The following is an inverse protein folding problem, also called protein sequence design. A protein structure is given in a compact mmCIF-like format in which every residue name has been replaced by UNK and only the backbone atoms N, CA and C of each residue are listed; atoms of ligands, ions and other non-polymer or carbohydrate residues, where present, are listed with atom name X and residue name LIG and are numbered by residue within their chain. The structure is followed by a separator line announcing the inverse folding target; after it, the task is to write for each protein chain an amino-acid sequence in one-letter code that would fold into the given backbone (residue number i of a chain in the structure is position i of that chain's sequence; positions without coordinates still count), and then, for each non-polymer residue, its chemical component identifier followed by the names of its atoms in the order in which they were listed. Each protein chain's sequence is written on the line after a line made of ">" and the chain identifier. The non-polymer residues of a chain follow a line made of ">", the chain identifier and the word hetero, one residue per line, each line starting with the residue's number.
data_IF_844891099952
#
_entry.id   IF_844891099952
#
_cell.length_a   1.000
_cell.length_b   1.000
_cell.length_c   1.000
_cell.angle_alpha   90.00
_cell.angle_beta   90.00
_cell.angle_gamma   90.00
#
_symmetry.space_group_name_H-M   'P 1'
#
loop_
_entity.id
_entity.type
_entity.pdbx_description
1 polymer ?
#
# COMPACT_ATOMS: atom_id res chain seq x y z
N UNK A 1 43.94 -0.46 -33.20
CA UNK A 1 44.25 -0.63 -34.99
C UNK A 1 42.81 0.55 -35.03
N UNK A 2 42.85 1.56 -36.00
CA UNK A 2 42.11 2.44 -36.01
C UNK A 2 41.62 2.19 -37.60
N UNK A 3 40.45 1.80 -38.07
CA UNK A 3 40.33 1.95 -39.10
C UNK A 3 38.63 3.15 -39.49
N UNK A 4 38.83 3.68 -39.93
CA UNK A 4 38.08 5.11 -40.01
C UNK A 4 37.83 4.99 -41.72
N UNK A 5 36.68 5.82 -42.43
CA UNK A 5 36.29 5.88 -43.85
C UNK A 5 34.78 6.27 -43.35
N UNK A 6 34.10 7.65 -43.60
CA UNK A 6 34.56 8.81 -44.45
C UNK A 6 34.14 8.68 -45.62
N UNK A 7 33.44 9.72 -46.23
CA UNK A 7 32.73 10.53 -47.35
C UNK A 7 30.85 10.06 -47.35
N UNK A 8 30.15 10.87 -47.60
CA UNK A 8 30.39 12.46 -48.18
C UNK A 8 28.71 12.98 -48.27
N UNK A 9 28.90 14.30 -47.95
CA UNK A 9 27.92 15.38 -48.18
C UNK A 9 27.19 14.61 -49.31
N UNK A 10 25.79 15.15 -49.48
CA UNK A 10 25.07 15.98 -50.80
C UNK A 10 24.33 16.95 -50.06
N UNK A 11 24.19 18.00 -49.79
CA UNK A 11 23.31 19.14 -49.79
C UNK A 11 22.90 19.71 -50.94
N UNK A 12 21.14 19.82 -51.33
CA UNK A 12 20.19 20.77 -52.26
C UNK A 12 19.12 21.38 -51.36
N UNK A 13 18.82 22.32 -52.03
CA UNK A 13 17.91 23.65 -51.27
C UNK A 13 16.25 22.89 -51.57
N UNK A 14 15.28 23.53 -51.03
CA UNK A 14 14.37 23.12 -51.19
C UNK A 14 13.68 24.14 -52.30
N UNK A 15 12.14 24.28 -52.91
CA UNK A 15 11.18 25.34 -52.69
C UNK A 15 9.96 24.52 -52.07
N UNK A 16 9.22 26.03 -51.96
CA UNK A 16 8.17 26.06 -50.96
C UNK A 16 6.90 25.35 -52.21
N UNK A 17 5.60 25.01 -51.13
CA UNK A 17 4.96 24.89 -51.92
C UNK A 17 3.80 24.79 -50.43
N UNK A 18 2.81 25.44 -50.54
CA UNK A 18 1.65 25.76 -49.65
C UNK A 18 0.12 24.92 -49.54
N UNK A 19 0.02 24.19 -49.13
CA UNK A 19 -2.14 24.26 -48.85
C UNK A 19 -2.28 23.58 -47.68
N UNK A 20 -3.31 24.15 -47.12
CA UNK A 20 -4.52 23.65 -46.10
C UNK A 20 -4.86 22.49 -46.17
N UNK A 21 -4.83 22.08 -44.54
CA UNK A 21 -5.47 20.84 -44.48
C UNK A 21 -5.88 21.51 -42.94
N UNK A 22 -7.59 21.38 -43.04
CA UNK A 22 -7.97 21.37 -41.91
C UNK A 22 -8.58 20.58 -40.55
N UNK A 23 -8.68 20.79 -40.04
CA UNK A 23 -9.25 19.82 -38.35
C UNK A 23 -8.50 18.42 -37.64
N UNK A 24 -7.72 19.37 -36.46
CA UNK A 24 -8.12 18.05 -35.07
C UNK A 24 -8.28 19.07 -34.37
N UNK A 25 -9.39 19.33 -33.33
CA UNK A 25 -9.63 19.94 -31.93
C UNK A 25 -8.62 19.52 -31.11
N UNK A 26 -7.83 20.18 -30.53
CA UNK A 26 -6.94 19.49 -29.19
C UNK A 26 -7.46 19.23 -27.92
N UNK A 27 -8.26 17.88 -28.21
CA UNK A 27 -8.95 17.78 -27.11
C UNK A 27 -7.36 17.40 -26.16
N UNK A 28 -7.63 17.91 -24.93
CA UNK A 28 -6.89 17.80 -23.68
C UNK A 28 -7.50 16.50 -23.18
N UNK A 29 -6.76 15.48 -23.81
CA UNK A 29 -6.63 13.91 -23.28
C UNK A 29 -6.26 14.14 -21.82
N UNK A 30 -7.25 13.91 -21.17
CA UNK A 30 -7.47 13.35 -20.09
C UNK A 30 -7.26 12.30 -20.00
N UNK A 31 -5.79 12.50 -19.18
CA UNK A 31 -5.21 11.11 -18.67
C UNK A 31 -6.00 10.86 -17.50
N UNK A 32 -6.97 9.55 -17.50
CA UNK A 32 -7.51 8.67 -17.15
C UNK A 32 -6.51 8.20 -15.66
N UNK A 33 -6.52 9.27 -14.83
CA UNK A 33 -5.02 8.32 -14.04
C UNK A 33 -5.78 7.07 -13.35
N UNK A 34 -5.52 6.22 -13.92
CA UNK A 34 -5.37 4.63 -13.18
C UNK A 34 -5.34 4.92 -11.81
N UNK A 35 -6.40 5.24 -10.21
CA UNK A 35 -6.39 5.24 -9.05
C UNK A 35 -5.87 3.77 -9.01
N UNK A 36 -4.41 3.27 -8.65
CA UNK A 36 -4.41 1.97 -8.18
C UNK A 36 -4.91 2.14 -6.66
N UNK A 37 -5.80 1.23 -6.18
CA UNK A 37 -6.55 0.38 -5.11
C UNK A 37 -5.57 0.38 -4.17
N UNK A 38 -6.26 1.20 -2.79
CA UNK A 38 -4.62 1.07 -1.74
C UNK A 38 -4.88 -0.93 -1.20
N UNK A 39 -3.58 -0.60 -0.54
CA UNK A 39 -3.16 -2.31 -0.63
C UNK A 39 -4.19 -2.80 0.38
N UNK A 40 -4.78 -1.96 1.59
CA UNK A 40 -5.66 -2.40 2.66
C UNK A 40 -6.72 -2.85 1.50
N UNK A 41 -7.48 -2.69 0.68
CA UNK A 41 -8.51 -2.90 -0.13
C UNK A 41 -8.09 -4.24 -1.07
N UNK A 42 -6.60 -3.99 -1.37
CA UNK A 42 -6.39 -5.33 -2.57
C UNK A 42 -6.13 -6.53 -1.78
N UNK A 43 -5.87 -6.39 -0.54
CA UNK A 43 -5.25 -7.47 0.65
C UNK A 43 -6.26 -7.52 1.96
N UNK A 44 -7.63 -6.81 1.08
CA UNK A 44 -8.81 -7.39 2.46
C UNK A 44 -8.21 -6.61 4.08
N UNK A 45 -7.42 -5.87 4.22
CA UNK A 45 -7.52 -5.26 5.27
C UNK A 45 -7.80 -4.35 6.01
N UNK A 46 -8.52 -4.28 6.96
CA UNK A 46 -9.22 -2.99 7.11
C UNK A 46 -8.77 -2.70 8.35
N UNK A 47 -8.72 -1.24 8.04
CA UNK A 47 -8.43 -0.29 9.19
C UNK A 47 -9.69 0.78 9.80
N UNK A 48 -9.82 1.20 11.33
CA UNK A 48 -10.37 1.92 11.71
C UNK A 48 -9.42 2.51 12.34
N UNK A 49 -9.42 4.03 11.85
CA UNK A 49 -7.95 5.21 12.15
C UNK A 49 -8.99 5.64 13.35
N UNK A 50 -7.90 6.27 14.77
CA UNK A 50 -8.13 7.08 16.14
C UNK A 50 -9.60 6.77 16.49
N UNK A 51 -9.68 5.20 16.98
CA UNK A 51 -10.65 4.43 17.05
C UNK A 51 -11.15 4.85 18.44
N UNK A 52 -12.62 5.56 18.58
CA UNK A 52 -12.85 6.20 20.12
C UNK A 52 -13.26 5.07 21.43
N UNK A 53 -13.24 5.85 22.51
CA UNK A 53 -13.33 4.78 23.77
C UNK A 53 -14.31 4.18 24.12
N UNK A 54 -15.20 4.55 23.55
CA UNK A 54 -16.57 3.93 23.18
C UNK A 54 -16.55 2.72 22.31
N UNK A 55 -16.11 2.88 21.34
CA UNK A 55 -15.90 1.71 20.55
C UNK A 55 -14.91 0.68 20.96
N UNK A 56 -13.92 1.06 22.00
CA UNK A 56 -13.00 0.05 22.03
C UNK A 56 -13.51 -0.87 23.56
N UNK A 57 -14.66 0.19 24.38
CA UNK A 57 -15.08 -0.40 25.50
C UNK A 57 -16.31 -1.55 25.04
N UNK A 58 -17.19 -0.92 23.77
CA UNK A 58 -17.90 -2.00 23.00
C UNK A 58 -17.25 -3.48 22.73
N UNK A 59 -16.17 -3.33 21.77
CA UNK A 59 -15.42 -4.81 21.54
C UNK A 59 -14.66 -5.09 22.90
N UNK A 60 -14.82 -4.09 23.82
CA UNK A 60 -13.81 -5.12 25.12
C UNK A 60 -12.29 -5.48 25.01
N UNK A 61 -11.86 -4.60 24.60
CA UNK A 61 -10.39 -4.59 24.05
C UNK A 61 -9.92 -4.73 25.03
N UNK A 62 -10.30 -4.22 26.23
CA UNK A 62 -9.22 -4.55 27.92
C UNK A 62 -9.13 -5.65 28.36
N UNK A 63 -9.39 -6.91 27.76
CA UNK A 63 -9.58 -8.06 27.92
C UNK A 63 -9.17 -9.02 26.70
N UNK A 64 -8.48 -8.24 26.00
CA UNK A 64 -8.02 -8.92 24.84
C UNK A 64 -6.41 -9.07 25.58
N UNK A 65 -5.70 -10.17 24.75
CA UNK A 65 -4.35 -10.37 24.70
C UNK A 65 -3.43 -9.58 24.36
N UNK A 66 -2.24 -9.11 25.14
CA UNK A 66 -1.07 -7.93 24.94
C UNK A 66 -0.08 -8.61 24.29
N UNK A 67 0.48 -7.89 23.28
CA UNK A 67 1.85 -8.65 22.60
C UNK A 67 2.50 -6.74 22.49
N UNK A 68 3.74 -7.14 22.82
CA UNK A 68 4.35 -6.34 23.13
C UNK A 68 6.21 -6.45 22.16
N UNK A 69 6.64 -5.40 21.66
CA UNK A 69 8.00 -5.76 20.79
C UNK A 69 8.70 -4.00 20.69
N UNK A 70 10.27 -4.52 20.26
CA UNK A 70 10.78 -3.29 20.33
C UNK A 70 11.07 -2.97 18.50
N UNK A 71 12.26 -2.61 18.54
CA UNK A 71 12.72 -2.43 16.80
C UNK A 71 12.98 -3.84 16.22
N UNK A 72 12.53 -4.61 15.35
CA UNK A 72 12.50 -5.40 14.79
C UNK A 72 12.12 -5.91 13.72
N UNK A 73 12.48 -7.10 12.95
CA UNK A 73 11.57 -7.21 11.43
C UNK A 73 10.90 -8.79 11.76
N UNK A 74 9.42 -8.89 11.24
CA UNK A 74 8.83 -10.36 11.69
C UNK A 74 8.46 -10.61 10.70
N UNK A 75 8.66 -12.11 9.86
CA UNK A 75 7.59 -12.65 8.51
C UNK A 75 6.83 -13.03 9.50
N UNK A 76 5.36 -12.34 8.90
CA UNK A 76 4.21 -13.33 10.08
C UNK A 76 3.19 -13.79 8.57
N UNK A 77 2.05 -15.01 9.19
CA UNK A 77 1.56 -15.65 8.62
C UNK A 77 0.04 -15.43 9.21
N UNK A 78 -0.73 -14.96 9.03
CA UNK A 78 -2.09 -15.11 9.74
C UNK A 78 -3.22 -16.26 9.08
N UNK A 79 -3.25 -17.10 9.95
CA UNK A 79 -3.85 -18.62 9.62
C UNK A 79 -5.69 -18.08 10.29
N UNK A 80 -6.03 -17.32 10.62
CA UNK A 80 -7.09 -17.32 11.66
C UNK A 80 -7.01 -15.33 11.08
N UNK A 81 -8.44 -14.82 10.77
CA UNK A 81 -8.62 -13.49 11.60
C UNK A 81 -8.29 -12.85 12.38
N UNK A 82 -7.38 -12.15 12.74
CA UNK A 82 -7.32 -11.11 13.67
C UNK A 82 -7.48 -9.61 13.75
N UNK A 83 -8.40 -9.62 14.75
CA UNK A 83 -8.32 -7.87 14.92
C UNK A 83 -7.42 -7.23 15.89
N UNK A 84 -6.61 -6.58 16.05
CA UNK A 84 -5.42 -5.70 16.19
C UNK A 84 -6.29 -4.65 16.59
N UNK A 85 -5.97 -4.11 18.07
CA UNK A 85 -6.16 -2.47 18.37
C UNK A 85 -4.32 -2.04 18.62
N UNK A 86 -3.78 -1.34 18.33
CA UNK A 86 -2.59 -0.44 18.66
C UNK A 86 -2.41 0.33 19.47
N UNK A 87 -2.10 0.31 20.47
CA UNK A 87 -1.70 0.88 21.95
C UNK A 87 -0.49 2.18 21.78
N UNK A 88 0.07 1.23 21.18
CA UNK A 88 1.89 2.49 21.21
C UNK A 88 2.73 1.91 19.94
N UNK A 89 3.03 2.99 19.26
CA UNK A 89 3.95 2.55 18.37
C UNK A 89 3.54 2.77 16.87
N UNK A 90 4.11 1.94 15.63
CA UNK A 90 3.95 2.18 14.56
C UNK A 90 4.42 0.78 13.91
N UNK A 91 4.02 -0.19 12.88
CA UNK A 91 3.93 -0.98 12.33
C UNK A 91 3.96 -0.37 10.43
N UNK A 92 4.98 -1.04 10.04
CA UNK A 92 4.82 -0.60 8.74
C UNK A 92 4.76 -2.67 7.75
N UNK A 93 3.63 -2.67 7.34
CA UNK A 93 3.38 -3.96 6.99
C UNK A 93 3.49 -4.70 6.01
N UNK A 94 4.30 -5.12 4.67
CA UNK A 94 4.82 -5.14 3.26
C UNK A 94 4.45 -6.80 3.11
N UNK A 95 3.08 -6.95 2.56
CA UNK A 95 2.51 -8.12 1.78
C UNK A 95 3.63 -8.85 1.27
N UNK A 96 3.43 -10.01 1.21
CA UNK A 96 4.27 -11.28 0.51
C UNK A 96 4.60 -10.62 -1.24
N UNK A 97 5.88 -10.57 -1.14
CA UNK A 97 6.15 -10.29 -2.57
C UNK A 97 5.73 -8.58 -3.28
N UNK A 98 5.54 -7.89 -2.47
CA UNK A 98 4.70 -6.05 -2.77
C UNK A 98 5.96 -5.23 -2.30
N UNK A 99 6.28 -4.37 -3.03
CA UNK A 99 7.06 -3.19 -3.11
C UNK A 99 6.67 -2.43 -2.23
N UNK A 100 5.23 -2.31 -2.04
CA UNK A 100 4.53 -1.01 -1.15
C UNK A 100 4.56 -1.64 -0.14
N UNK A 101 3.53 -0.71 1.06
CA UNK A 101 3.42 -1.21 2.45
C UNK A 101 2.24 -0.12 2.98
N UNK A 102 1.54 -0.60 3.82
CA UNK A 102 0.56 -0.36 4.73
C UNK A 102 1.18 -0.26 5.95
N UNK A 103 0.83 1.31 6.31
CA UNK A 103 0.94 2.00 7.70
C UNK A 103 0.23 2.13 8.91
N UNK A 104 0.10 1.60 10.05
CA UNK A 104 -0.77 1.46 11.43
C UNK A 104 0.08 2.20 12.20
N UNK A 105 -0.86 2.95 13.04
CA UNK A 105 0.04 3.76 14.02
C UNK A 105 -0.83 3.51 15.41
N UNK A 106 -0.67 4.16 16.70
CA UNK A 106 -1.46 4.09 17.73
C UNK A 106 -2.60 4.59 17.18
N UNK A 107 -3.48 3.73 17.99
CA UNK A 107 -5.17 4.37 17.81
C UNK A 107 -5.50 3.83 16.69
N UNK A 108 -5.09 2.99 16.05
CA UNK A 108 -5.79 1.92 14.67
C UNK A 108 -6.29 1.19 15.05
N UNK A 109 -7.58 0.45 14.71
CA UNK A 109 -7.87 -1.05 14.79
C UNK A 109 -8.15 -1.44 13.36
N UNK A 110 -7.28 -2.72 13.56
CA UNK A 110 -6.98 -3.27 12.17
C UNK A 110 -7.24 -4.83 12.16
N UNK A 111 -7.61 -4.60 10.99
CA UNK A 111 -8.51 -6.57 10.77
C UNK A 111 -7.60 -7.03 9.88
N UNK A 112 -7.08 -8.03 9.99
CA UNK A 112 -6.24 -8.46 9.02
C UNK A 112 -6.65 -10.22 8.59
N UNK A 113 -6.84 -10.60 7.67
CA UNK A 113 -7.75 -11.69 7.15
C UNK A 113 -6.85 -12.73 7.73
N UNK A 114 -7.49 -14.11 7.34
CA UNK A 114 -6.78 -15.49 7.32
C UNK A 114 -6.50 -15.25 6.08
N UNK A 115 -5.55 -16.27 6.10
CA UNK A 115 -4.83 -16.43 4.24
C UNK A 115 -3.52 -15.09 4.24
N UNK A 116 -3.57 -14.12 4.75
CA UNK A 116 -2.82 -12.51 4.86
C UNK A 116 -1.19 -13.16 5.44
N UNK A 117 -0.33 -13.15 4.45
CA UNK A 117 1.02 -12.93 4.62
C UNK A 117 1.88 -11.48 4.70
N UNK A 118 2.65 -11.30 5.32
CA UNK A 118 3.52 -10.41 5.54
C UNK A 118 4.78 -10.14 6.16
N UNK A 119 5.56 -9.12 5.63
CA UNK A 119 6.81 -8.61 6.60
C UNK A 119 6.23 -7.55 7.41
N UNK A 120 6.38 -7.54 8.63
CA UNK A 120 6.45 -6.50 9.66
C UNK A 120 7.68 -5.85 10.19
N UNK A 121 7.84 -4.53 10.37
CA UNK A 121 8.73 -3.39 10.62
C UNK A 121 8.26 -2.53 11.29
N UNK A 122 9.01 -2.95 12.42
CA UNK A 122 8.79 -2.15 14.37
C UNK A 122 9.70 -1.19 14.00
N UNK A 123 10.24 0.17 14.16
CA UNK A 123 11.03 1.64 14.10
C UNK A 123 11.18 1.79 15.56
N UNK A 124 10.18 0.97 16.80
CA UNK A 124 10.77 1.52 17.70
C UNK A 124 9.83 0.51 19.02
N UNK A 125 9.50 0.95 20.05
CA UNK A 125 8.83 0.63 21.00
C UNK A 125 7.34 0.17 20.45
N UNK A 126 6.44 -0.95 20.33
CA UNK A 126 5.39 -1.02 19.75
C UNK A 126 4.66 -1.90 20.82
N UNK A 127 3.51 -2.02 20.95
CA UNK A 127 2.34 -2.52 22.03
C UNK A 127 1.12 -2.86 21.47
N UNK A 128 0.21 -3.79 21.15
CA UNK A 128 -0.71 -4.15 20.49
C UNK A 128 -1.88 -4.92 21.59
N UNK A 129 -2.90 -4.95 21.37
CA UNK A 129 -3.86 -5.83 22.19
C UNK A 129 -4.94 -6.29 20.76
N UNK A 130 -4.53 -7.90 20.85
CA UNK A 130 -5.35 -8.95 19.91
C UNK A 130 -6.45 -9.88 19.98
N UNK A 131 -7.20 -10.03 19.06
CA UNK A 131 -8.44 -10.94 19.37
C UNK A 131 -8.42 -11.47 17.93
N UNK A 132 -7.87 -13.11 18.27
CA UNK A 132 -8.60 -14.21 17.09
C UNK A 132 -10.18 -14.62 16.97
N UNK A 133 -10.57 -14.19 16.00
CA UNK A 133 -11.88 -14.36 15.47
C UNK A 133 -12.22 -16.00 15.02
N UNK A 134 -13.49 -16.89 15.87
CA UNK A 134 -13.24 -17.80 15.64
C UNK A 134 -14.26 -17.70 14.44
N UNK A 135 -14.30 -18.89 13.49
CA UNK A 135 -15.33 -18.81 12.59
C UNK A 135 -17.19 -18.74 13.26
N UNK A 136 -18.09 -17.37 12.42
CA UNK A 136 -19.02 -17.49 13.53
C UNK A 136 -19.27 -15.74 13.72
N UNK A 137 -18.16 -15.84 13.81
CA UNK A 137 -18.21 -14.27 14.87
C UNK A 137 -18.80 -12.75 13.84
N UNK A 138 -19.18 -13.21 13.05
CA UNK A 138 -19.69 -12.09 11.58
C UNK A 138 -21.21 -11.66 11.32
N UNK A 139 -21.70 -12.46 12.74
CA UNK A 139 -23.61 -12.27 12.73
C UNK A 139 -24.00 -10.78 13.24
#
# INVERSE_FOLDING_TARGET
>A
MISTASLGYLSFKRPNRSNNGVGATSGSGVKAMRAEKPLEELYSVRVERKVPKERLTELGVSRWSVWKTGKSKLAWDWQVDQLVYIEEGEVRVVPEGSDRFMQFVAGDLVRYPKWFEADLYFNGSYQERYSFRAYGDDQ
#
